data_IF_388057129587
#
_entry.id   IF_388057129587
#
_cell.length_a   1.000
_cell.length_b   1.000
_cell.length_c   1.000
_cell.angle_alpha   90.00
_cell.angle_beta   90.00
_cell.angle_gamma   90.00
#
_symmetry.space_group_name_H-M   'P 1'
#
loop_
_entity.id
_entity.type
_entity.pdbx_description
1 polymer ?
#
# COMPACT_ATOMS: atom_id res chain seq x y z
N UNK A 1 -14.84 17.34 -10.14
CA UNK A 1 -15.23 17.06 -10.71
C UNK A 1 -15.26 16.00 -12.66
N UNK A 2 -14.66 16.90 -13.17
CA UNK A 2 -14.15 16.45 -14.34
C UNK A 2 -13.57 15.15 -14.16
N UNK A 3 -11.92 14.76 -13.25
CA UNK A 3 -11.25 13.89 -13.20
C UNK A 3 -12.14 12.32 -12.96
N UNK A 4 -13.19 12.24 -12.27
CA UNK A 4 -13.70 10.93 -11.84
C UNK A 4 -14.56 10.42 -13.13
N UNK A 5 -14.85 11.34 -13.81
CA UNK A 5 -16.03 11.14 -15.22
C UNK A 5 -14.64 10.99 -16.27
N UNK A 6 -13.27 11.65 -16.53
CA UNK A 6 -12.82 10.92 -17.76
C UNK A 6 -12.41 9.73 -17.27
N UNK A 7 -11.96 9.88 -15.97
CA UNK A 7 -11.34 7.93 -16.00
C UNK A 7 -12.35 7.22 -15.75
N UNK A 8 -13.77 7.29 -15.84
CA UNK A 8 -15.13 6.36 -16.32
C UNK A 8 -14.93 6.36 -17.74
N UNK A 9 -15.25 6.69 -18.25
CA UNK A 9 -15.12 6.90 -20.25
C UNK A 9 -13.96 6.61 -20.65
N UNK A 10 -12.76 6.77 -20.36
CA UNK A 10 -11.79 5.74 -20.60
C UNK A 10 -11.72 4.52 -19.86
N UNK A 11 -12.19 4.04 -18.83
CA UNK A 11 -12.43 2.96 -18.40
C UNK A 11 -13.33 2.12 -19.50
N UNK A 12 -14.61 2.42 -19.85
CA UNK A 12 -15.47 2.52 -20.71
C UNK A 12 -14.82 1.73 -21.89
N UNK A 13 -14.11 2.62 -22.28
CA UNK A 13 -13.63 2.32 -24.06
C UNK A 13 -12.34 1.02 -23.88
N UNK A 14 -11.77 1.37 -22.91
CA UNK A 14 -10.79 0.06 -22.49
C UNK A 14 -11.65 -1.27 -22.42
N UNK A 15 -12.78 -1.16 -21.58
CA UNK A 15 -13.85 -2.34 -21.68
C UNK A 15 -13.83 -3.02 -22.96
N UNK A 16 -14.13 -2.10 -24.12
CA UNK A 16 -14.75 -2.40 -24.89
C UNK A 16 -13.64 -2.93 -26.03
N UNK A 17 -12.70 -2.26 -25.93
CA UNK A 17 -11.09 -2.42 -26.73
C UNK A 17 -10.88 -3.84 -26.22
N UNK A 18 -10.87 -3.83 -25.30
CA UNK A 18 -10.26 -5.56 -24.71
C UNK A 18 -11.37 -6.64 -23.90
N UNK A 19 -11.47 -7.78 -24.23
CA UNK A 19 -12.92 -8.65 -23.38
C UNK A 19 -12.19 -8.92 -22.58
N UNK A 20 -10.80 -9.30 -22.33
CA UNK A 20 -10.01 -10.17 -21.22
C UNK A 20 -10.14 -8.87 -19.94
N UNK A 21 -9.63 -7.56 -20.06
CA UNK A 21 -9.66 -6.40 -19.19
C UNK A 21 -11.04 -5.99 -18.72
N UNK A 22 -12.47 -6.11 -20.02
CA UNK A 22 -13.80 -6.41 -19.25
C UNK A 22 -13.55 -7.29 -18.00
N UNK A 23 -13.35 -8.37 -17.88
CA UNK A 23 -14.47 -9.31 -17.32
C UNK A 23 -13.00 -9.08 -16.13
N UNK A 24 -11.85 -9.00 -16.46
CA UNK A 24 -10.80 -8.93 -15.09
C UNK A 24 -10.92 -7.85 -14.13
N UNK A 25 -11.16 -6.59 -14.98
CA UNK A 25 -11.60 -5.34 -14.17
C UNK A 25 -12.80 -5.29 -13.22
N UNK A 26 -12.30 -5.17 -11.78
CA UNK A 26 -13.87 -5.36 -10.65
C UNK A 26 -13.93 -3.80 -10.66
N UNK A 27 -12.89 -2.62 -10.25
CA UNK A 27 -13.08 -1.25 -9.72
C UNK A 27 -11.88 -0.21 -10.26
N UNK A 28 -11.87 0.47 -9.92
CA UNK A 28 -11.13 1.91 -9.96
C UNK A 28 -10.69 2.47 -8.57
N UNK A 29 -9.31 2.23 -8.11
CA UNK A 29 -9.21 2.67 -6.80
C UNK A 29 -8.16 4.27 -6.53
N UNK A 30 -8.70 4.69 -6.02
CA UNK A 30 -7.95 5.81 -5.97
C UNK A 30 -7.48 6.11 -4.63
N UNK A 31 -5.83 5.99 -5.11
CA UNK A 31 -4.82 5.64 -4.36
C UNK A 31 -4.36 7.23 -4.00
N UNK A 32 -3.37 7.05 -3.03
CA UNK A 32 -2.27 8.32 -3.31
C UNK A 32 -2.52 9.18 -2.22
N UNK A 33 -1.69 10.38 -2.58
CA UNK A 33 -1.50 11.38 -1.43
C UNK A 33 -2.40 12.47 -1.52
N UNK A 34 -3.16 12.38 -2.66
CA UNK A 34 -4.70 13.54 -2.35
C UNK A 34 -5.84 12.80 -1.89
N UNK A 35 -5.63 11.54 -2.40
CA UNK A 35 -7.32 10.77 -1.83
C UNK A 35 -6.82 10.56 -0.48
N UNK A 36 -5.64 10.46 -0.22
CA UNK A 36 -5.62 9.95 1.61
C UNK A 36 -5.56 11.06 2.24
N UNK A 37 -5.97 12.35 1.66
CA UNK A 37 -5.79 13.84 2.07
C UNK A 37 -4.36 14.34 2.78
N UNK A 38 -3.55 13.72 2.26
CA UNK A 38 -1.70 14.40 2.43
C UNK A 38 -1.26 15.04 1.46
N UNK A 39 -1.90 15.02 0.45
CA UNK A 39 -1.28 16.15 -0.85
C UNK A 39 -0.70 17.41 -0.25
N UNK A 40 0.19 18.09 -0.51
CA UNK A 40 1.09 19.60 -0.20
C UNK A 40 0.45 20.43 -1.52
N UNK A 41 0.31 21.46 -1.78
CA UNK A 41 -0.25 22.40 -2.40
C UNK A 41 -1.49 21.91 -3.18
N UNK A 42 -1.77 22.40 -4.76
CA UNK A 42 -2.64 22.26 -5.73
C UNK A 42 -2.53 20.93 -6.20
N UNK A 43 -3.82 20.10 -6.28
CA UNK A 43 -3.40 18.85 -6.78
C UNK A 43 -2.71 18.63 -8.45
N UNK A 44 -2.12 18.74 -8.79
CA UNK A 44 -1.52 18.66 -10.16
C UNK A 44 -1.78 16.85 -10.78
N UNK A 45 -1.37 16.36 -9.82
CA UNK A 45 -1.27 14.99 -9.74
C UNK A 45 -2.25 14.25 -9.14
N UNK A 46 -2.65 12.82 -9.47
CA UNK A 46 -3.51 11.95 -9.29
C UNK A 46 -3.18 10.86 -9.65
N UNK A 47 -3.03 9.51 -8.18
CA UNK A 47 -2.73 7.98 -8.33
C UNK A 47 -4.10 7.09 -8.36
N UNK A 48 -4.14 6.39 -9.42
CA UNK A 48 -5.25 5.88 -9.86
C UNK A 48 -4.67 4.30 -10.19
N UNK A 49 -5.09 3.45 -9.56
CA UNK A 49 -5.20 2.04 -9.44
C UNK A 49 -6.62 1.44 -10.24
N UNK A 50 -6.38 0.61 -10.82
CA UNK A 50 -7.02 -0.30 -11.77
C UNK A 50 -6.59 -1.91 -10.81
N UNK A 51 -7.98 -2.03 -10.04
CA UNK A 51 -8.10 -3.61 -9.31
C UNK A 51 -8.57 -4.73 -10.49
N UNK A 52 -7.79 -5.19 -10.55
CA UNK A 52 -7.83 -6.58 -11.64
C UNK A 52 -8.31 -7.91 -10.50
N UNK A 53 -9.02 -8.75 -10.87
CA UNK A 53 -9.26 -10.14 -10.45
C UNK A 53 -9.21 -10.82 -10.86
N UNK A 54 -8.26 -11.79 -10.83
CA UNK A 54 -8.20 -13.32 -11.44
C UNK A 54 -9.09 -14.55 -10.99
N UNK A 55 -9.54 -15.52 -12.10
CA UNK A 55 -10.81 -15.57 -11.95
C UNK A 55 -10.92 -17.13 -11.14
N UNK A 56 -11.53 -17.17 -9.70
CA UNK A 56 -11.36 -17.96 -8.56
C UNK A 56 -10.99 -19.33 -9.28
N UNK A 57 -11.79 -19.86 -10.55
CA UNK A 57 -11.26 -21.37 -11.56
C UNK A 57 -9.88 -21.97 -11.78
N UNK A 58 -9.35 -21.28 -12.14
CA UNK A 58 -7.71 -20.87 -12.27
C UNK A 58 -7.14 -21.16 -10.67
N UNK A 59 -7.50 -20.95 -9.56
CA UNK A 59 -7.02 -21.05 -8.41
C UNK A 59 -5.68 -20.13 -8.08
N UNK A 60 -5.54 -18.96 -8.20
CA UNK A 60 -4.48 -17.73 -7.95
C UNK A 60 -4.05 -17.78 -6.84
N UNK A 61 -2.92 -18.27 -6.65
CA UNK A 61 -2.09 -17.98 -5.42
C UNK A 61 -0.80 -17.26 -5.27
N UNK A 62 -0.94 -16.50 -3.96
CA UNK A 62 0.31 -15.60 -3.93
C UNK A 62 1.23 -16.36 -3.09
N UNK A 63 2.40 -16.83 -3.04
CA UNK A 63 3.74 -17.52 -2.82
C UNK A 63 4.75 -16.33 -2.14
N UNK A 64 5.27 -16.37 -0.98
CA UNK A 64 6.54 -15.43 -0.78
C UNK A 64 6.95 -15.35 -2.39
N UNK A 65 8.13 -14.31 -1.88
CA UNK A 65 9.85 -14.44 -3.06
C UNK A 65 10.61 -14.60 -2.27
N UNK A 66 11.83 -14.61 -2.42
CA UNK A 66 13.44 -14.73 -1.67
C UNK A 66 13.58 -13.29 -1.83
N UNK A 67 12.20 -11.83 -2.01
CA UNK A 67 12.81 -11.23 -1.73
C UNK A 67 11.56 -10.12 -0.59
N UNK A 68 12.01 -9.64 0.07
CA UNK A 68 11.12 -9.20 1.30
C UNK A 68 10.30 -8.25 0.54
N UNK A 69 9.06 -7.68 0.96
CA UNK A 69 8.12 -7.32 0.60
C UNK A 69 7.50 -7.58 -0.75
N UNK A 70 8.33 -8.68 -1.60
CA UNK A 70 7.53 -9.22 -2.66
C UNK A 70 6.98 -10.72 -2.41
N UNK A 71 5.93 -10.47 -3.49
CA UNK A 71 5.46 -12.17 -3.81
C UNK A 71 5.59 -12.51 -4.84
N UNK A 72 5.19 -13.72 -5.58
CA UNK A 72 4.97 -14.09 -6.83
C UNK A 72 3.72 -14.42 -6.56
N UNK A 73 2.63 -14.49 -8.07
CA UNK A 73 1.48 -14.94 -8.29
C UNK A 73 1.64 -16.32 -9.12
N UNK A 74 1.35 -17.36 -8.51
CA UNK A 74 0.80 -18.67 -9.47
C UNK A 74 -0.62 -19.00 -9.93
N UNK A 75 -0.67 -19.83 -10.67
CA UNK A 75 -1.88 -20.06 -10.67
C UNK A 75 -1.62 -21.30 -10.73
N UNK A 76 -2.19 -22.22 -10.02
CA UNK A 76 -2.40 -23.81 -9.61
C UNK A 76 -2.93 -24.34 -10.97
N UNK A 77 -4.55 -24.27 -11.41
CA UNK A 77 -5.19 -25.18 -12.39
C UNK A 77 -5.27 -23.93 -13.77
N UNK A 78 -3.39 -24.28 -13.73
CA UNK A 78 -3.14 -23.77 -15.23
C UNK A 78 -3.87 -24.74 -16.34
N UNK A 79 -3.93 -25.79 -16.32
CA UNK A 79 -4.28 -26.74 -16.97
C UNK A 79 -5.70 -26.23 -17.96
N UNK A 80 -6.90 -25.71 -16.58
CA UNK A 80 -7.85 -25.24 -17.11
C UNK A 80 -7.38 -24.10 -17.79
N UNK A 81 -7.22 -23.25 -17.96
CA UNK A 81 -6.65 -22.73 -18.81
C UNK A 81 -6.35 -22.92 -20.47
N UNK A 82 -5.99 -24.24 -20.52
CA UNK A 82 -5.24 -25.10 -21.58
C UNK A 82 -6.60 -26.06 -22.46
N UNK A 83 -6.85 -26.60 -21.06
CA UNK A 83 -8.30 -27.29 -21.83
C UNK A 83 -9.14 -26.80 -22.70
N UNK A 84 -8.57 -27.54 -24.22
CA UNK A 84 -9.40 -27.36 -25.58
C UNK A 84 -10.28 -28.41 -24.76
N UNK A 85 -11.72 -28.29 -25.90
CA UNK A 85 -13.16 -29.42 -25.36
C UNK A 85 -13.02 -30.63 -25.31
N UNK A 86 -13.26 -31.32 -24.27
CA UNK A 86 -13.46 -32.78 -23.91
C UNK A 86 -14.41 -32.42 -22.74
N UNK A 87 -15.80 -31.73 -23.16
CA UNK A 87 -16.80 -31.60 -22.74
C UNK A 87 -17.21 -33.06 -23.28
N UNK A 88 -18.07 -34.00 -22.74
CA UNK A 88 -18.73 -35.06 -22.86
C UNK A 88 -20.34 -34.57 -22.95
N UNK A 89 -20.86 -34.21 -23.75
CA UNK A 89 -22.17 -34.59 -25.10
C UNK A 89 -23.06 -33.98 -24.13
N UNK A 90 -23.19 -32.83 -23.63
CA UNK A 90 -23.97 -31.86 -23.39
C UNK A 90 -24.63 -31.18 -24.24
N UNK A 91 -25.81 -31.68 -24.38
CA UNK A 91 -27.30 -31.67 -25.65
C UNK A 91 -26.84 -30.64 -26.58
N UNK A 92 -26.93 -31.00 -27.46
CA UNK A 92 -26.63 -29.30 -28.68
C UNK A 92 -27.90 -28.30 -29.07
N UNK A 93 -29.10 -28.47 -28.07
CA UNK A 93 -29.50 -27.24 -28.27
C UNK A 93 -29.80 -26.18 -27.00
N UNK A 94 -28.44 -26.07 -26.29
CA UNK A 94 -28.16 -24.84 -25.17
C UNK A 94 -27.25 -23.66 -25.65
N UNK A 95 -26.59 -24.54 -27.02
CA UNK A 95 -25.12 -23.76 -27.38
C UNK A 95 -25.34 -22.45 -28.13
N UNK A 96 -26.04 -21.53 -28.07
CA UNK A 96 -26.10 -20.02 -28.29
C UNK A 96 -25.81 -19.05 -27.41
N UNK A 97 -24.39 -18.25 -27.35
CA UNK A 97 -23.58 -17.08 -27.29
C UNK A 97 -23.24 -17.51 -25.86
N UNK A 98 -23.17 -18.65 -24.58
CA UNK A 98 -22.47 -18.79 -23.20
C UNK A 98 -20.77 -19.43 -23.64
N UNK A 99 -20.69 -20.60 -24.32
CA UNK A 99 -19.29 -21.14 -24.58
C UNK A 99 -18.10 -20.45 -24.85
N UNK A 100 -18.44 -19.60 -26.12
CA UNK A 100 -17.61 -18.75 -26.95
C UNK A 100 -16.61 -17.86 -26.28
N UNK A 101 -17.20 -16.93 -25.57
CA UNK A 101 -16.85 -15.88 -24.61
C UNK A 101 -14.95 -16.25 -23.62
N UNK A 102 -16.12 -17.36 -23.13
CA UNK A 102 -15.10 -18.06 -22.01
C UNK A 102 -13.69 -18.23 -22.31
N UNK A 103 -13.86 -18.89 -24.04
CA UNK A 103 -12.54 -19.89 -24.53
C UNK A 103 -11.80 -18.76 -25.01
N UNK A 104 -11.80 -17.71 -25.65
CA UNK A 104 -11.37 -16.62 -25.96
C UNK A 104 -10.77 -15.55 -25.21
N UNK A 105 -11.22 -15.75 -23.20
CA UNK A 105 -10.64 -15.57 -22.50
C UNK A 105 -9.55 -15.99 -21.54
N UNK A 106 -9.70 -17.22 -21.92
CA UNK A 106 -8.52 -18.27 -21.43
C UNK A 106 -7.42 -17.88 -21.74
N UNK A 107 -7.25 -18.31 -23.13
CA UNK A 107 -5.73 -18.38 -24.05
C UNK A 107 -5.36 -16.53 -23.91
N UNK A 108 -6.41 -15.68 -23.41
CA UNK A 108 -5.39 -14.01 -23.47
C UNK A 108 -5.01 -14.26 -22.07
N UNK A 109 -5.50 -14.86 -20.81
CA UNK A 109 -5.04 -14.79 -19.71
C UNK A 109 -3.60 -15.68 -19.51
N UNK A 110 -3.13 -16.81 -20.70
CA UNK A 110 -2.06 -17.11 -20.00
C UNK A 110 -1.07 -16.10 -21.29
N UNK A 111 -1.19 -15.66 -21.91
CA UNK A 111 -0.21 -14.58 -22.53
C UNK A 111 0.59 -13.69 -21.51
N UNK A 112 -0.33 -13.65 -20.23
CA UNK A 112 -0.01 -12.45 -19.24
C UNK A 112 0.98 -13.32 -18.16
N UNK A 113 1.54 -15.03 -18.68
CA UNK A 113 1.76 -15.91 -17.54
C UNK A 113 3.47 -16.00 -18.16
N UNK A 114 4.38 -16.14 -16.93
CA UNK A 114 5.49 -16.69 -17.77
C UNK A 114 5.98 -18.07 -17.07
N UNK A 115 7.06 -18.72 -17.09
CA UNK A 115 7.59 -19.72 -17.07
C UNK A 115 7.27 -20.24 -15.70
N UNK A 116 6.70 -21.09 -15.41
CA UNK A 116 6.36 -22.05 -14.08
C UNK A 116 4.73 -21.53 -13.41
N UNK A 117 4.00 -21.33 -14.59
CA UNK A 117 2.59 -20.31 -14.14
C UNK A 117 2.76 -18.90 -13.41
N UNK A 118 3.38 -18.57 -13.55
CA UNK A 118 3.49 -17.36 -12.53
C UNK A 118 3.21 -16.18 -13.37
N UNK A 119 2.07 -15.58 -12.93
CA UNK A 119 1.76 -14.07 -13.73
C UNK A 119 2.76 -13.03 -13.26
N UNK A 120 3.25 -12.67 -14.75
CA UNK A 120 4.54 -11.83 -15.13
C UNK A 120 4.08 -10.52 -15.31
N UNK A 121 4.79 -9.83 -14.79
CA UNK A 121 4.81 -8.18 -13.84
C UNK A 121 4.88 -7.27 -15.06
N UNK A 122 5.43 -7.79 -16.11
CA UNK A 122 5.78 -7.29 -17.21
C UNK A 122 5.00 -7.36 -18.11
N UNK A 123 4.77 -8.33 -18.22
CA UNK A 123 3.46 -8.80 -19.55
C UNK A 123 2.31 -8.25 -18.78
N UNK A 124 2.27 -7.98 -18.14
CA UNK A 124 0.59 -7.56 -17.67
C UNK A 124 0.73 -5.47 -17.86
N UNK A 125 1.98 -5.43 -17.11
CA UNK A 125 2.37 -3.44 -18.06
C UNK A 125 2.07 -2.95 -19.37
N UNK A 126 2.67 -4.62 -19.83
CA UNK A 126 2.64 -3.97 -21.49
C UNK A 126 1.30 -4.35 -22.12
N UNK A 127 0.57 -5.24 -21.32
CA UNK A 127 -0.70 -5.40 -22.00
C UNK A 127 -1.97 -4.79 -21.51
N UNK A 128 -1.81 -4.26 -20.20
CA UNK A 128 -2.43 -2.92 -19.89
C UNK A 128 -1.67 -1.34 -20.76
N UNK A 129 -0.67 -1.28 -20.74
CA UNK A 129 -0.09 0.11 -21.94
C UNK A 129 -0.93 -0.19 -22.70
N UNK A 130 -0.81 -1.42 -23.54
CA UNK A 130 -1.50 -1.85 -24.97
C UNK A 130 -2.59 -1.28 -25.05
N UNK A 131 -3.91 -1.98 -23.91
CA UNK A 131 -5.17 -1.24 -23.97
C UNK A 131 -5.38 -0.14 -23.82
N UNK A 132 -4.89 0.76 -22.78
CA UNK A 132 -5.09 2.05 -22.49
C UNK A 132 -4.81 2.64 -23.93
N UNK A 133 -3.30 2.74 -24.62
CA UNK A 133 -3.08 3.03 -26.05
C UNK A 133 -4.17 3.35 -26.70
N UNK A 134 -4.76 1.78 -27.46
CA UNK A 134 -6.03 1.82 -28.15
C UNK A 134 -7.28 2.79 -27.70
N UNK A 135 -7.46 2.34 -26.20
CA UNK A 135 -8.49 2.92 -26.17
C UNK A 135 -8.29 4.62 -26.42
N UNK A 136 -7.40 4.89 -25.48
CA UNK A 136 -6.77 6.42 -26.45
C UNK A 136 -7.17 7.05 -27.71
N UNK A 137 -6.92 6.10 -28.35
CA UNK A 137 -6.94 6.74 -30.03
C UNK A 137 -7.86 6.59 -30.67
N UNK A 138 -8.96 6.34 -29.61
CA UNK A 138 -10.63 6.40 -29.96
C UNK A 138 -10.99 8.08 -29.63
N UNK A 139 -10.53 8.63 -28.72
CA UNK A 139 -10.62 9.75 -27.75
C UNK A 139 -10.40 11.00 -29.50
N UNK A 140 -11.58 11.87 -29.41
CA UNK A 140 -11.87 12.92 -30.06
C UNK A 140 -10.72 14.00 -29.88
N UNK A 141 -10.57 14.14 -30.85
CA UNK A 141 -9.18 15.16 -31.45
C UNK A 141 -9.30 16.62 -31.55
N UNK A 142 -9.33 18.10 -31.03
CA UNK A 142 -9.60 19.16 -30.93
C UNK A 142 -8.09 19.91 -31.01
N UNK A 143 -7.93 20.95 -32.18
CA UNK A 143 -6.38 21.42 -32.08
C UNK A 143 -5.47 20.56 -31.89
N UNK A 144 -5.70 19.01 -32.13
CA UNK A 144 -4.36 18.12 -31.57
C UNK A 144 -4.39 17.90 -29.90
N UNK A 145 -5.64 17.94 -29.17
CA UNK A 145 -5.57 18.02 -27.96
C UNK A 145 -6.87 16.69 -27.75
N UNK A 146 -6.55 16.00 -27.32
CA UNK A 146 -7.71 14.62 -26.52
C UNK A 146 -8.45 15.70 -25.78
N UNK A 147 -10.00 15.47 -26.52
CA UNK A 147 -11.10 16.17 -25.82
C UNK A 147 -12.33 15.25 -25.49
N UNK A 148 -12.65 15.13 -24.05
CA UNK A 148 -13.39 13.78 -23.66
C UNK A 148 -15.03 15.08 -23.51
N UNK A 149 -16.05 14.37 -24.31
CA UNK A 149 -17.52 14.83 -23.90
C UNK A 149 -17.89 13.90 -22.79
N UNK A 150 -18.08 14.92 -21.33
CA UNK A 150 -18.30 14.33 -19.94
C UNK A 150 -20.00 14.57 -19.73
N UNK A 151 -20.78 13.83 -19.62
CA UNK A 151 -22.59 13.94 -19.08
C UNK A 151 -22.02 13.79 -17.55
N UNK A 152 -23.01 14.60 -17.12
CA UNK A 152 -22.75 14.71 -15.39
C UNK A 152 -24.05 13.31 -14.87
N UNK A 153 -23.50 12.32 -14.58
CA UNK A 153 -24.29 11.05 -13.97
C UNK A 153 -23.93 11.18 -12.45
N UNK A 154 -24.84 10.61 -11.31
CA UNK A 154 -24.21 10.59 -9.98
C UNK A 154 -23.87 9.40 -9.84
N UNK A 155 -22.81 9.62 -8.61
CA UNK A 155 -22.06 8.56 -8.55
C UNK A 155 -22.77 7.58 -7.90
N UNK A 156 -21.87 6.03 -8.27
CA UNK A 156 -22.11 5.00 -7.27
C UNK A 156 -21.44 4.98 -5.95
N UNK A 157 -21.70 4.72 -4.92
CA UNK A 157 -21.07 4.25 -3.71
C UNK A 157 -19.65 3.97 -4.13
N UNK A 158 -18.74 4.24 -3.32
CA UNK A 158 -17.26 3.18 -3.44
C UNK A 158 -17.26 2.42 -2.26
N UNK A 159 -17.32 0.83 -3.18
CA UNK A 159 -16.85 0.10 -1.73
C UNK A 159 -15.44 -0.31 -1.64
N UNK A 160 -15.04 -0.15 -0.04
CA UNK A 160 -13.83 -0.60 0.41
C UNK A 160 -14.07 -1.96 1.11
N UNK A 161 -13.15 -2.55 0.82
CA UNK A 161 -12.59 -4.30 1.05
C UNK A 161 -11.27 -4.08 1.90
N UNK A 162 -11.15 -3.93 3.28
CA UNK A 162 -10.37 -3.44 4.63
C UNK A 162 -9.58 -5.13 4.60
N UNK A 163 -10.23 -6.22 4.17
CA UNK A 163 -9.74 -7.94 4.42
C UNK A 163 -9.03 -8.42 3.15
N UNK A 164 -8.78 -7.40 2.38
CA UNK A 164 -8.41 -8.03 1.14
C UNK A 164 -6.91 -6.89 1.28
N UNK A 165 -5.77 -7.62 0.63
CA UNK A 165 -4.43 -6.93 0.41
C UNK A 165 -4.39 -7.18 -1.36
N UNK A 166 -3.77 -6.30 -1.93
CA UNK A 166 -3.11 -5.77 -3.62
C UNK A 166 -1.84 -6.60 -3.98
N UNK A 167 -1.51 -6.65 -4.81
CA UNK A 167 -0.37 -7.18 -5.40
C UNK A 167 -0.07 -5.73 -6.47
N UNK A 168 0.90 -5.09 -6.76
CA UNK A 168 1.31 -4.21 -8.18
C UNK A 168 1.94 -5.33 -8.88
N UNK A 169 2.81 -4.52 -9.91
CA UNK A 169 3.38 -4.74 -10.91
C UNK A 169 4.30 -3.92 -10.88
N UNK A 170 5.48 -4.37 -9.96
CA UNK A 170 6.60 -3.89 -9.59
C UNK A 170 8.42 -4.42 -9.28
N UNK A 171 9.25 -4.26 -9.97
CA UNK A 171 10.05 -4.84 -10.12
C UNK A 171 10.68 -4.23 -8.47
N UNK A 172 11.69 -5.61 -7.81
CA UNK A 172 12.58 -5.06 -6.70
C UNK A 172 13.58 -4.41 -7.05
N UNK A 173 14.28 -3.14 -6.35
CA UNK A 173 15.54 -2.39 -6.66
C UNK A 173 17.04 -3.42 -7.33
N UNK A 174 17.48 -3.04 -8.06
CA UNK A 174 18.95 -3.54 -8.32
C UNK A 174 18.25 -4.99 -9.25
N UNK A 175 16.88 -5.18 -9.68
CA UNK A 175 16.79 -6.06 -10.81
C UNK A 175 16.12 -5.27 -12.04
N UNK A 176 16.44 -4.54 -12.47
CA UNK A 176 16.19 -3.78 -13.41
C UNK A 176 16.38 -4.81 -14.69
N UNK A 177 17.73 -5.37 -14.48
CA UNK A 177 18.13 -6.17 -15.83
C UNK A 177 17.91 -7.06 -15.59
N UNK A 178 17.38 -7.78 -14.86
CA UNK A 178 17.04 -9.14 -14.73
C UNK A 178 15.94 -9.75 -15.20
N UNK A 179 16.12 -10.92 -15.83
CA UNK A 179 15.13 -11.52 -16.84
C UNK A 179 14.03 -12.26 -15.86
N UNK A 180 13.73 -11.52 -14.59
CA UNK A 180 12.91 -12.48 -13.67
C UNK A 180 11.65 -11.68 -13.59
N UNK A 181 10.57 -12.01 -14.08
CA UNK A 181 9.21 -11.62 -14.61
C UNK A 181 8.33 -11.92 -13.54
N UNK A 182 8.63 -12.38 -12.77
CA UNK A 182 7.55 -13.11 -11.91
C UNK A 182 7.00 -11.99 -10.36
N UNK A 183 8.17 -11.00 -10.07
CA UNK A 183 7.94 -10.37 -8.90
C UNK A 183 6.69 -9.23 -8.77
N UNK A 184 5.99 -9.69 -7.87
CA UNK A 184 4.83 -7.95 -7.62
C UNK A 184 5.64 -7.67 -6.03
N UNK A 185 4.82 -6.51 -6.19
CA UNK A 185 5.26 -5.95 -4.68
C UNK A 185 3.71 -5.87 -3.89
N UNK A 186 3.74 -6.29 -2.82
CA UNK A 186 2.45 -6.06 -2.23
C UNK A 186 1.73 -4.39 -1.94
N UNK A 187 0.56 -4.56 -1.78
CA UNK A 187 0.22 -2.89 -1.57
C UNK A 187 -1.25 -2.57 -0.68
N UNK A 188 -1.09 -2.36 0.16
CA UNK A 188 -1.95 -2.40 1.58
C UNK A 188 -2.54 -0.82 1.50
N UNK A 189 -3.23 -0.33 0.53
CA UNK A 189 -3.50 1.47 0.33
C UNK A 189 -4.62 1.57 1.54
N UNK A 190 -5.49 0.68 1.17
CA UNK A 190 -6.95 0.46 1.68
C UNK A 190 -6.75 0.37 3.04
N UNK A 191 -5.98 -1.09 3.63
CA UNK A 191 -5.85 -0.59 5.04
C UNK A 191 -4.79 0.60 5.65
N UNK A 192 -3.86 1.07 5.32
CA UNK A 192 -3.17 2.28 5.76
C UNK A 192 -4.24 3.36 5.69
N UNK A 193 -5.18 3.59 4.72
CA UNK A 193 -5.87 4.70 4.86
C UNK A 193 -6.80 4.40 6.39
N UNK A 194 -7.29 3.43 6.32
CA UNK A 194 -8.04 3.20 7.73
C UNK A 194 -6.90 3.05 8.84
N UNK A 195 -5.75 2.87 8.98
CA UNK A 195 -4.45 2.93 9.93
C UNK A 195 -4.61 4.70 10.47
N UNK A 196 -4.76 5.63 9.70
CA UNK A 196 -4.64 7.10 9.29
C UNK A 196 -5.89 7.35 9.51
N UNK A 197 -6.99 6.93 9.49
CA UNK A 197 -7.93 7.50 9.91
C UNK A 197 -8.79 7.82 11.24
N UNK A 198 -9.72 8.39 11.52
CA UNK A 198 -9.91 8.72 13.18
C UNK A 198 -9.50 10.12 13.87
N UNK A 199 -10.55 10.54 14.61
CA UNK A 199 -10.32 11.60 15.48
C UNK A 199 -8.73 11.75 15.80
N UNK A 200 -8.61 10.80 16.80
CA UNK A 200 -7.50 10.41 17.59
C UNK A 200 -6.03 10.90 16.89
N UNK A 201 -6.37 10.49 15.40
CA UNK A 201 -4.76 10.78 14.39
C UNK A 201 -5.46 12.07 13.74
N UNK A 202 -5.61 13.21 14.40
CA UNK A 202 -6.05 14.54 13.76
C UNK A 202 -4.66 15.47 13.57
N UNK A 203 -3.70 15.41 14.51
CA UNK A 203 -2.02 15.42 14.11
C UNK A 203 -1.75 14.83 12.74
N UNK A 204 -1.57 13.86 12.53
CA UNK A 204 -1.11 13.02 11.49
C UNK A 204 -0.97 13.79 10.38
N UNK A 205 -2.35 13.56 9.64
CA UNK A 205 -2.66 14.12 8.15
C UNK A 205 -1.70 15.32 7.80
N UNK A 206 -1.87 16.79 9.16
CA UNK A 206 -1.15 18.10 9.03
C UNK A 206 0.72 17.66 9.41
N UNK A 207 1.05 17.00 10.07
CA UNK A 207 2.24 16.67 10.34
C UNK A 207 2.74 15.83 9.09
N UNK A 208 2.21 15.15 8.62
CA UNK A 208 2.73 14.18 7.40
C UNK A 208 3.08 15.61 6.39
N UNK A 209 1.59 16.09 6.18
CA UNK A 209 1.99 17.35 5.10
C UNK A 209 2.95 17.89 5.24
N UNK A 210 3.55 18.31 6.36
CA UNK A 210 4.17 19.84 7.00
C UNK A 210 5.87 18.98 6.86
N UNK A 211 6.18 17.88 7.06
CA UNK A 211 7.58 17.10 6.73
C UNK A 211 7.21 16.50 5.43
N UNK A 212 5.89 16.62 4.91
CA UNK A 212 6.51 16.55 3.22
C UNK A 212 7.01 17.73 2.60
N UNK A 213 6.24 19.04 2.89
CA UNK A 213 6.76 20.26 2.59
C UNK A 213 8.51 20.42 2.87
N UNK A 214 8.92 20.11 4.24
CA UNK A 214 10.14 20.32 4.39
C UNK A 214 10.81 19.72 3.48
N UNK A 215 10.68 18.25 3.36
CA UNK A 215 11.77 16.87 2.12
C UNK A 215 11.34 18.10 0.70
N UNK A 216 10.48 18.32 0.58
CA UNK A 216 10.61 19.19 -1.05
C UNK A 216 11.18 20.50 -0.90
N UNK A 217 11.18 21.25 0.27
CA UNK A 217 11.83 22.40 0.17
C UNK A 217 13.58 21.90 0.23
N UNK A 218 13.91 21.00 1.06
CA UNK A 218 14.89 20.76 1.18
C UNK A 218 15.93 19.64 -0.55
N UNK A 219 14.77 19.64 -1.22
CA UNK A 219 15.57 18.70 -2.33
C UNK A 219 15.90 17.39 -1.73
N UNK A 220 14.86 16.62 -1.03
CA UNK A 220 15.49 15.65 -0.34
C UNK A 220 14.07 14.63 -1.28
N UNK A 221 14.39 14.57 -2.70
CA UNK A 221 13.90 14.13 -3.92
C UNK A 221 13.92 12.72 -3.87
N UNK A 222 15.05 12.38 -3.53
CA UNK A 222 15.28 10.82 -3.11
C UNK A 222 14.39 9.97 -2.44
N UNK A 223 14.13 10.59 -1.30
CA UNK A 223 13.10 10.04 -0.30
C UNK A 223 11.40 10.19 -0.62
N UNK A 224 10.93 8.79 -0.98
CA UNK A 224 9.80 8.86 -1.63
C UNK A 224 8.69 9.41 -0.63
N UNK A 225 7.06 10.04 -1.28
CA UNK A 225 6.25 10.97 -0.63
C UNK A 225 6.02 9.21 0.40
N UNK A 226 6.17 7.98 0.32
CA UNK A 226 5.75 6.87 1.15
C UNK A 226 6.47 6.50 2.17
N UNK A 227 7.60 6.62 1.93
CA UNK A 227 8.48 6.49 3.30
C UNK A 227 8.47 7.11 4.09
N UNK A 228 8.35 8.62 3.89
CA UNK A 228 7.85 9.65 5.24
C UNK A 228 6.45 8.73 5.60
N UNK A 229 5.37 8.66 4.79
CA UNK A 229 4.00 8.18 5.23
C UNK A 229 4.46 6.77 5.80
N UNK A 230 5.44 5.85 5.99
CA UNK A 230 5.83 4.59 6.10
C UNK A 230 6.61 4.78 7.98
N UNK A 231 6.94 5.96 7.63
CA UNK A 231 7.58 6.63 9.36
C UNK A 231 6.13 6.55 10.17
N UNK A 232 5.71 7.35 9.39
CA UNK A 232 4.72 7.60 10.79
C UNK A 232 3.47 6.21 11.07
N UNK A 233 3.19 5.34 10.04
CA UNK A 233 2.16 4.28 10.39
C UNK A 233 3.42 3.23 11.58
N UNK A 234 4.74 3.66 11.40
CA UNK A 234 5.51 2.74 12.61
C UNK A 234 5.00 3.54 13.80
N UNK A 235 4.71 4.83 13.82
CA UNK A 235 4.35 5.63 15.50
C UNK A 235 2.72 5.20 15.29
N UNK A 236 1.84 5.15 15.09
CA UNK A 236 0.66 4.77 15.17
C UNK A 236 0.17 3.28 15.87
N UNK A 237 1.37 2.54 15.52
CA UNK A 237 1.15 1.08 16.40
C UNK A 237 1.88 1.00 17.76
N UNK A 238 1.96 2.32 18.39
CA UNK A 238 2.99 2.65 19.56
C UNK A 238 1.23 2.46 20.99
N UNK A 239 1.48 1.81 22.10
CA UNK A 239 0.54 2.31 22.95
C UNK A 239 0.14 3.48 23.65
N UNK A 240 1.42 4.48 23.11
CA UNK A 240 0.87 5.92 23.51
C UNK A 240 0.15 6.36 22.69
N UNK A 241 -0.97 6.35 22.51
CA UNK A 241 -2.42 7.28 22.12
C UNK A 241 -2.43 8.42 22.17
N UNK A 242 -1.62 9.24 23.18
CA UNK A 242 -2.05 10.49 23.41
C UNK A 242 -0.58 11.23 23.06
N UNK A 243 0.50 10.44 21.79
CA UNK A 243 1.03 11.75 21.38
C UNK A 243 0.64 12.43 20.39
N UNK A 244 -0.19 11.61 19.87
CA UNK A 244 -2.03 12.47 18.56
C UNK A 244 -2.63 13.28 18.90
N UNK A 245 -2.73 13.72 20.50
CA UNK A 245 -3.44 14.53 21.03
C UNK A 245 -2.46 15.64 21.48
N UNK A 246 -1.22 15.60 21.13
CA UNK A 246 -0.48 16.46 21.67
C UNK A 246 -0.65 17.80 20.23
N UNK A 247 0.23 19.30 20.77
CA UNK A 247 0.41 20.18 19.62
C UNK A 247 0.84 19.53 18.33
N UNK A 248 0.61 20.54 16.81
CA UNK A 248 0.87 20.19 16.26
C UNK A 248 2.61 20.25 15.71
N UNK A 249 3.12 21.65 16.68
CA UNK A 249 4.56 21.61 16.92
C UNK A 249 5.01 20.29 17.66
N UNK A 250 4.73 20.09 18.51
CA UNK A 250 4.83 18.88 19.13
C UNK A 250 5.50 17.34 18.58
N UNK A 251 4.36 16.88 17.51
CA UNK A 251 4.09 16.00 16.73
C UNK A 251 4.89 15.71 15.68
N UNK A 252 5.51 17.18 15.17
CA UNK A 252 6.09 17.66 13.80
C UNK A 252 7.62 17.17 14.51
N UNK A 253 7.66 18.00 15.49
CA UNK A 253 9.22 18.11 15.94
C UNK A 253 9.53 16.43 16.33
N UNK A 254 8.54 15.90 16.65
CA UNK A 254 8.82 14.38 17.49
C UNK A 254 9.48 13.35 16.20
N UNK A 255 8.33 13.87 14.95
CA UNK A 255 8.30 12.74 13.62
C UNK A 255 9.15 13.42 12.85
N UNK A 256 9.78 14.96 12.46
CA UNK A 256 10.97 15.30 12.05
C UNK A 256 12.18 14.62 12.47
N UNK A 257 12.60 14.09 14.34
CA UNK A 257 13.72 13.68 14.74
C UNK A 257 13.52 12.02 14.26
N UNK A 258 12.81 11.53 13.93
CA UNK A 258 12.55 10.50 13.99
C UNK A 258 12.73 10.02 12.39
N UNK A 259 12.39 10.90 11.56
CA UNK A 259 13.18 11.21 10.22
C UNK A 259 14.36 11.25 10.07
N UNK A 260 14.75 11.98 10.83
CA UNK A 260 16.36 12.24 10.66
C UNK A 260 17.02 10.78 11.16
N UNK A 261 16.49 10.89 12.79
CA UNK A 261 17.29 9.03 12.89
C UNK A 261 17.18 7.54 12.08
N UNK A 262 16.06 7.84 11.47
CA UNK A 262 16.22 6.82 10.38
C UNK A 262 16.77 6.80 9.25
N UNK A 263 16.95 8.22 8.83
CA UNK A 263 17.47 8.44 7.63
C UNK A 263 19.15 7.86 7.89
N UNK A 264 19.96 9.16 9.20
CA UNK A 264 21.44 8.52 9.68
C UNK A 264 21.19 6.84 10.09
N UNK A 265 20.64 6.15 10.56
CA UNK A 265 20.56 4.72 10.55
C UNK A 265 20.84 4.43 9.01
N UNK A 266 20.42 4.73 8.34
CA UNK A 266 20.41 4.38 6.60
C UNK A 266 19.09 3.48 6.59
N UNK A 267 18.01 3.28 7.57
CA UNK A 267 17.07 2.28 7.61
C UNK A 267 15.85 2.88 7.63
N UNK A 268 14.71 2.70 6.61
CA UNK A 268 13.64 3.12 7.09
C UNK A 268 12.86 1.21 6.53
N UNK A 269 12.48 0.70 7.62
CA UNK A 269 12.13 -0.44 7.73
C UNK A 269 10.48 -0.75 7.17
N UNK A 270 9.98 -1.47 5.82
CA UNK A 270 9.04 -1.30 5.20
C UNK A 270 7.80 -1.52 6.31
N UNK A 271 6.48 -0.63 6.58
CA UNK A 271 5.82 -1.37 7.30
C UNK A 271 5.30 -2.46 7.81
N UNK A 272 4.88 -3.52 6.49
CA UNK A 272 4.18 -4.20 6.25
C UNK A 272 5.09 -5.56 6.65
N UNK A 273 6.40 -5.26 5.71
CA UNK A 273 7.59 -6.42 6.08
C UNK A 273 8.79 -5.38 6.31
N UNK A 274 9.12 -5.54 7.86
CA UNK A 274 10.66 -4.96 8.41
C UNK A 274 11.84 -5.25 7.96
N UNK A 275 11.80 -6.17 7.10
CA UNK A 275 12.97 -7.10 6.74
C UNK A 275 13.49 -6.50 5.59
N UNK A 276 12.48 -5.40 4.60
CA UNK A 276 12.65 -4.60 3.51
C UNK A 276 12.57 -3.00 3.79
N UNK A 277 14.19 -3.08 3.86
CA UNK A 277 14.30 -1.66 4.06
C UNK A 277 14.17 -0.66 2.72
N UNK A 278 13.39 0.07 3.03
CA UNK A 278 12.58 1.28 1.76
C UNK A 278 13.90 1.94 1.02
N UNK A 279 14.22 2.25 2.14
CA UNK A 279 16.31 2.95 1.73
C UNK A 279 17.64 2.50 1.25
N UNK A 280 17.30 1.09 1.15
CA UNK A 280 18.68 0.21 1.08
C UNK A 280 19.46 0.88 -0.41
N UNK A 281 18.59 1.33 -1.13
CA UNK A 281 19.29 1.05 -2.68
C UNK A 281 19.76 2.96 -3.04
N UNK A 282 19.48 3.83 -1.84
CA UNK A 282 20.46 4.74 -2.03
C UNK A 282 21.70 4.52 -1.47
N UNK A 283 22.48 5.40 -1.98
CA UNK A 283 23.72 5.55 -1.72
C UNK A 283 23.80 6.46 -0.06
N UNK A 284 25.22 5.74 0.45
CA UNK A 284 25.73 6.27 1.85
C UNK A 284 25.91 7.90 1.48
N UNK A 285 26.86 8.55 0.70
CA UNK A 285 27.11 9.55 0.38
C UNK A 285 25.34 10.57 0.73
N UNK A 286 24.45 9.87 -0.21
CA UNK A 286 23.07 10.72 -0.23
C UNK A 286 22.18 10.58 1.31
N UNK A 287 22.25 9.77 1.98
CA UNK A 287 21.72 9.87 3.19
C UNK A 287 22.69 10.27 4.24
N UNK A 288 23.95 10.51 4.08
CA UNK A 288 24.50 10.92 5.05
C UNK A 288 24.52 12.81 4.98
N UNK A 289 24.59 13.18 3.30
CA UNK A 289 23.74 14.71 3.19
C UNK A 289 22.51 14.81 3.96
N UNK A 290 21.97 14.00 3.62
CA UNK A 290 20.24 14.43 3.89
C UNK A 290 19.98 14.40 5.44
N UNK A 291 20.70 13.01 5.99
CA UNK A 291 20.78 13.46 7.60
C UNK A 291 21.70 14.24 8.38
N UNK A 292 22.70 14.56 7.64
CA UNK A 292 23.22 16.36 8.35
C UNK A 292 22.44 17.36 7.81
N UNK A 293 21.45 17.51 6.91
CA UNK A 293 20.43 18.80 6.75
C UNK A 293 19.70 18.68 7.46
N UNK A 294 19.20 17.48 7.87
CA UNK A 294 18.29 17.16 9.02
C UNK A 294 18.26 17.31 10.43
N UNK A 295 19.86 17.16 10.90
CA UNK A 295 20.05 17.45 11.93
C UNK A 295 20.59 18.95 12.28
N UNK A 296 20.98 19.39 11.41
CA UNK A 296 21.32 21.45 11.11
C UNK A 296 19.56 21.89 11.30
N UNK A 297 18.67 21.41 10.14
CA UNK A 297 17.46 22.18 10.61
C UNK A 297 16.88 21.89 12.27
N UNK A 298 16.66 20.68 12.85
CA UNK A 298 16.10 20.38 14.42
C UNK A 298 17.21 21.69 14.98
N UNK A 299 18.48 21.08 14.97
CA UNK A 299 19.29 21.94 16.21
C UNK A 299 19.06 23.60 15.73
N UNK A 300 18.93 24.33 14.93
CA UNK A 300 18.59 25.72 14.53
C UNK A 300 16.92 25.65 15.34
N UNK A 301 16.07 24.96 14.66
CA UNK A 301 14.85 25.27 15.41
C UNK A 301 15.03 25.02 16.78
N UNK A 302 15.76 23.80 17.56
CA UNK A 302 15.55 23.88 19.16
C UNK A 302 16.38 25.27 19.69
N UNK A 303 17.43 25.59 19.02
CA UNK A 303 18.35 26.85 19.30
C UNK A 303 17.54 28.08 19.27
N UNK A 304 16.19 28.18 18.50
CA UNK A 304 15.84 29.39 18.08
C UNK A 304 14.22 29.53 19.01
N UNK A 305 13.91 28.54 19.72
CA UNK A 305 12.39 28.61 19.90
C UNK A 305 11.64 29.74 20.19
N UNK A 306 12.41 31.06 20.63
CA UNK A 306 11.74 32.10 20.75
C UNK A 306 11.24 33.23 19.64
N UNK A 307 11.93 32.62 18.25
CA UNK A 307 11.03 32.96 16.62
C UNK A 307 10.16 32.14 16.63
N UNK A 308 8.64 32.27 16.66
CA UNK A 308 7.60 31.49 16.38
C UNK A 308 7.63 31.16 14.72
N UNK A 309 8.59 32.00 13.67
CA UNK A 309 8.48 31.57 12.33
C UNK A 309 9.97 30.70 12.46
N UNK A 310 10.93 30.23 13.02
CA UNK A 310 11.85 29.04 12.91
C UNK A 310 11.77 28.39 11.66
N UNK A 311 10.77 27.63 11.95
CA UNK A 311 10.44 26.42 11.11
C UNK A 311 10.07 27.13 9.57
N UNK A 312 9.26 27.86 9.99
CA UNK A 312 9.04 28.39 8.50
C UNK A 312 10.14 28.44 7.14
N UNK A 313 11.51 28.74 7.70
CA UNK A 313 12.07 28.91 6.80
C UNK A 313 12.69 27.52 6.12
N UNK A 314 12.50 26.05 6.43
CA UNK A 314 12.24 24.77 6.29
C UNK A 314 11.12 24.93 5.04
N UNK A 315 9.91 25.36 5.34
CA UNK A 315 8.82 24.63 4.84
C UNK A 315 8.40 25.78 3.39
N UNK A 316 9.20 26.98 3.49
CA UNK A 316 8.68 28.30 2.47
C UNK A 316 9.81 28.98 2.18
N UNK A 317 9.31 29.84 0.91
CA UNK A 317 9.92 30.73 0.40
C UNK A 317 10.37 32.26 0.99
N UNK A 318 11.33 32.92 1.25
CA UNK A 318 11.38 34.22 1.74
C UNK A 318 10.69 35.47 1.86
N UNK A 319 10.10 35.18 0.51
CA UNK A 319 8.17 36.31 0.23
C UNK A 319 7.39 35.55 0.78
N UNK A 320 7.09 34.26 0.93
CA UNK A 320 6.16 33.77 1.79
C UNK A 320 5.78 33.98 3.35
N UNK A 321 7.79 33.93 3.90
CA UNK A 321 7.73 34.26 5.40
C UNK A 321 7.81 35.69 5.95
N UNK A 322 7.82 36.42 4.69
CA UNK A 322 7.19 38.07 4.92
C UNK A 322 5.69 38.16 4.62
N UNK A 323 5.17 37.82 3.93
CA UNK A 323 4.18 37.51 4.17
C UNK A 323 3.11 37.08 4.90
N UNK A 324 3.45 35.98 5.43
CA UNK A 324 3.50 35.09 6.94
C UNK A 324 3.57 35.75 8.09
N UNK A 325 4.78 36.71 8.71
CA UNK A 325 5.06 37.49 9.28
C UNK A 325 3.88 38.45 9.63
N UNK A 326 3.68 39.20 8.38
CA UNK A 326 2.62 40.48 7.98
C UNK A 326 1.36 40.02 8.72
N UNK A 327 0.75 38.62 8.56
CA UNK A 327 -0.43 38.20 8.43
C UNK A 327 -0.60 37.38 9.79
N UNK A 328 0.13 36.85 10.39
CA UNK A 328 -0.33 35.94 11.81
C UNK A 328 0.21 37.49 13.12
N UNK A 329 -0.55 37.72 13.41
CA UNK A 329 -0.63 38.75 14.67
C UNK A 329 -0.42 37.81 16.00
N UNK A 330 1.03 38.20 16.55
CA UNK A 330 1.94 37.20 17.89
C UNK A 330 1.20 37.86 18.87
N UNK A 331 -0.31 37.59 19.72
CA UNK A 331 -0.38 38.40 20.69
C UNK A 331 0.09 38.35 22.15
N UNK A 332 0.25 39.39 22.93
CA UNK A 332 1.04 39.78 24.14
C UNK A 332 1.22 38.35 24.94
N UNK A 333 0.20 37.57 24.74
CA UNK A 333 0.50 36.40 25.55
C UNK A 333 1.80 35.22 25.47
N UNK A 334 2.16 35.21 23.93
CA UNK A 334 3.44 34.54 23.76
C UNK A 334 4.64 34.92 24.05
N UNK A 335 4.76 36.16 24.40
CA UNK A 335 6.08 36.49 24.94
C UNK A 335 6.65 36.66 26.25
N UNK A 336 5.52 35.60 26.80
CA UNK A 336 5.26 35.42 28.62
C UNK A 336 5.98 33.83 29.19
N UNK A 337 5.50 32.93 28.12
CA UNK A 337 5.13 31.62 28.58
C UNK A 337 5.84 30.73 27.69
N UNK A 338 7.48 30.91 27.09
CA UNK A 338 8.18 29.87 26.87
C UNK A 338 8.94 29.18 27.84
N UNK A 339 8.05 28.46 28.66
CA UNK A 339 8.34 27.61 29.71
C UNK A 339 8.97 25.98 29.22
N UNK A 340 9.89 25.68 28.45
CA UNK A 340 10.68 24.64 28.68
C UNK A 340 9.85 23.36 28.74
N UNK A 341 9.26 22.78 28.02
CA UNK A 341 8.91 21.20 27.47
C UNK A 341 10.15 20.52 26.81
N UNK A 342 11.82 19.95 27.24
CA UNK A 342 12.11 19.65 26.78
C UNK A 342 11.52 18.22 25.53
N UNK A 343 11.68 18.36 24.38
CA UNK A 343 12.02 17.57 23.66
C UNK A 343 12.58 16.36 23.60
N UNK A 344 12.32 14.97 24.05
CA UNK A 344 13.58 14.43 24.12
C UNK A 344 14.47 14.37 22.54
N UNK A 345 16.01 14.42 23.37
CA UNK A 345 17.06 14.83 22.55
C UNK A 345 17.23 13.44 21.61
N UNK A 346 18.07 13.82 20.03
CA UNK A 346 18.17 13.06 18.96
C UNK A 346 18.65 11.85 19.70
N UNK A 347 19.60 11.72 20.48
CA UNK A 347 20.22 11.01 21.40
C UNK A 347 19.21 9.73 21.55
N UNK A 348 17.99 9.90 22.28
CA UNK A 348 16.73 9.25 22.43
C UNK A 348 16.41 8.44 21.53
N UNK A 349 16.19 8.58 20.23
CA UNK A 349 15.60 8.11 19.51
C UNK A 349 16.49 7.13 17.95
N UNK A 350 18.21 7.80 18.47
CA UNK A 350 19.28 6.55 18.04
C UNK A 350 19.40 5.42 18.75
N UNK A 351 18.74 5.18 19.75
CA UNK A 351 18.05 4.06 20.33
C UNK A 351 16.89 3.59 19.42
N UNK A 352 16.63 3.04 18.69
CA UNK A 352 16.06 2.02 17.81
C UNK A 352 16.32 0.99 18.62
N UNK A 353 15.08 -0.35 18.96
CA UNK A 353 16.23 -1.27 20.05
C UNK A 353 16.46 -2.33 18.78
N UNK A 354 17.91 -2.42 19.18
CA UNK A 354 18.75 -3.53 19.07
C UNK A 354 17.85 -4.92 19.55
N UNK A 355 17.59 -5.85 18.79
CA UNK A 355 16.80 -7.10 19.51
C UNK A 355 17.01 -7.41 20.25
N UNK A 356 17.92 -7.05 21.88
CA UNK A 356 18.54 -7.47 22.55
C UNK A 356 18.12 -7.18 23.78
N UNK A 357 16.82 -6.90 24.60
CA UNK A 357 16.18 -7.19 25.02
C UNK A 357 16.08 -8.76 25.69
N UNK A 358 17.34 -9.20 26.44
CA UNK A 358 17.97 -9.90 27.16
C UNK A 358 16.66 -10.65 28.03
N UNK A 359 15.92 -11.68 27.93
CA UNK A 359 14.87 -12.53 28.11
C UNK A 359 15.57 -13.41 29.36
N UNK A 360 15.27 -13.34 30.38
CA UNK A 360 16.05 -13.80 31.15
C UNK A 360 15.36 -15.67 31.03
N UNK A 361 15.94 -16.24 31.11
CA UNK A 361 15.75 -18.12 30.97
C UNK A 361 15.08 -18.48 32.07
N UNK A 362 14.16 -18.89 31.95
CA UNK A 362 13.36 -20.12 32.40
C UNK A 362 14.34 -21.12 31.57
N UNK A 363 14.44 -22.53 32.09
CA UNK A 363 14.63 -23.18 32.02
C UNK A 363 14.11 -24.31 30.69
N UNK A 364 14.37 -25.18 29.95
CA UNK A 364 14.06 -26.55 29.23
C UNK A 364 12.54 -26.56 29.35
N UNK A 365 12.67 -26.37 27.81
CA UNK A 365 11.62 -27.32 27.39
C UNK A 365 11.50 -26.81 25.30
N UNK A 366 12.14 -27.78 24.87
CA UNK A 366 12.13 -27.94 23.34
C UNK A 366 10.77 -28.10 23.04
N UNK A 367 9.74 -26.73 22.60
CA UNK A 367 9.19 -26.38 21.21
C UNK A 367 8.74 -24.82 20.87
N UNK A 368 9.50 -23.41 21.46
CA UNK A 368 9.24 -22.62 21.42
C UNK A 368 10.27 -21.56 20.56
N UNK A 369 10.89 -22.09 19.78
CA UNK A 369 11.66 -21.58 18.34
C UNK A 369 11.38 -21.26 16.82
N UNK A 370 10.03 -21.00 16.84
CA UNK A 370 9.64 -20.61 15.95
C UNK A 370 9.18 -18.97 15.62
N UNK A 371 8.97 -18.17 16.74
CA UNK A 371 8.47 -16.94 17.47
C UNK A 371 9.33 -15.97 16.70
N UNK A 372 10.15 -15.60 15.88
CA UNK A 372 10.82 -14.86 15.35
C UNK A 372 10.18 -14.24 14.19
N UNK A 373 9.47 -12.72 13.75
CA UNK A 373 9.74 -12.25 12.33
C UNK A 373 8.80 -12.67 11.37
N UNK A 374 7.42 -13.11 11.58
CA UNK A 374 6.41 -13.27 10.11
C UNK A 374 6.07 -12.01 10.08
N UNK A 375 6.23 -11.78 8.92
CA UNK A 375 5.27 -10.39 8.06
C UNK A 375 3.91 -10.43 8.22
N UNK A 376 3.54 -8.77 8.80
CA UNK A 376 2.32 -8.58 9.01
C UNK A 376 1.41 -8.95 8.22
N UNK A 377 0.98 -8.98 7.17
CA UNK A 377 0.20 -9.03 6.29
C UNK A 377 0.01 -10.90 5.99
N UNK A 378 0.84 -11.65 7.22
CA UNK A 378 0.21 -13.30 6.75
C UNK A 378 -0.89 -13.13 7.22
N UNK A 379 -1.28 -12.61 8.50
CA UNK A 379 -2.58 -12.64 9.06
C UNK A 379 -3.71 -12.75 8.15
N UNK A 380 -3.27 -12.05 6.85
CA UNK A 380 -4.81 -11.42 5.95
C UNK A 380 -4.69 -12.90 5.04
N UNK A 381 -3.93 -13.73 5.10
CA UNK A 381 -4.11 -15.02 3.99
C UNK A 381 -4.69 -16.27 4.90
N UNK A 382 -5.34 -16.15 5.68
CA UNK A 382 -5.89 -16.87 6.50
C UNK A 382 -7.45 -16.87 6.36
N UNK A 383 -7.71 -17.86 5.81
CA UNK A 383 -9.14 -17.23 5.45
C UNK A 383 -10.50 -17.75 6.86
N UNK A 384 -10.53 -16.23 7.59
CA UNK A 384 -11.75 -16.02 8.40
C UNK A 384 -12.71 -17.03 7.89
N UNK A 385 -12.64 -18.61 8.71
CA UNK A 385 -14.27 -19.12 9.28
C UNK A 385 -14.25 -18.48 10.15
N UNK A 386 -15.32 -17.23 10.05
CA UNK A 386 -16.51 -16.90 10.69
C UNK A 386 -17.52 -18.60 10.65
N UNK A 387 -17.76 -19.21 11.41
CA UNK A 387 -18.40 -20.01 11.49
C UNK A 387 -19.94 -19.18 11.81
N UNK A 388 -20.66 -19.17 10.82
CA UNK A 388 -22.04 -19.05 10.92
C UNK A 388 -22.32 -20.39 10.65
N UNK A 389 -23.17 -21.42 11.52
CA UNK A 389 -24.20 -22.51 11.20
C UNK A 389 -25.41 -21.66 10.14
N UNK A 390 -25.38 -22.51 9.54
CA UNK A 390 -27.08 -22.23 8.34
C UNK A 390 -27.90 -23.12 9.65
N UNK A 391 -28.58 -22.24 10.26
CA UNK A 391 -29.99 -22.90 11.19
C UNK A 391 -30.82 -23.90 10.46
N UNK A 392 -30.71 -24.81 10.77
CA UNK A 392 -31.99 -25.85 11.04
C UNK A 392 -31.97 -26.74 9.44
N UNK A 393 -31.60 -27.80 9.50
CA UNK A 393 -32.42 -29.37 9.13
C UNK A 393 -31.97 -30.09 10.40
N UNK A 394 -33.05 -30.45 10.98
CA UNK A 394 -33.57 -31.61 11.72
C UNK A 394 -33.35 -32.37 11.04
N UNK A 395 -32.20 -33.49 11.39
CA UNK A 395 -32.16 -34.95 11.37
C UNK A 395 -32.53 -35.88 12.69
N UNK A 396 -33.63 -36.79 13.06
CA UNK A 396 -33.56 -37.35 14.09
C UNK A 396 -32.71 -38.05 14.61
N UNK A 397 -32.51 -38.43 15.98
CA UNK A 397 -31.39 -38.81 16.76
C UNK A 397 -31.87 -40.73 16.25
N UNK A 398 -31.33 -41.35 15.96
CA UNK A 398 -31.52 -43.10 16.86
C UNK A 398 -30.00 -43.50 17.02
N UNK A 399 -29.87 -43.05 18.98
CA UNK A 399 -28.80 -43.77 19.11
C UNK A 399 -28.60 -45.42 19.30
N UNK A 400 -27.16 -46.01 18.60
CA UNK A 400 -27.10 -47.43 19.24
C UNK A 400 -24.87 -46.86 19.14
N UNK A 401 -25.30 -47.22 20.85
CA UNK A 401 -23.94 -47.67 21.70
C UNK A 401 -22.97 -48.51 20.99
N UNK A 402 -21.90 -48.96 20.69
CA UNK A 402 -21.22 -50.04 21.54
C UNK A 402 -19.72 -49.91 20.73
N UNK A 403 -18.96 -49.94 21.76
CA UNK A 403 -17.72 -50.19 21.49
C UNK A 403 -17.05 -51.86 21.44
N UNK A 404 -16.29 -52.54 20.76
CA UNK A 404 -15.68 -53.46 20.83
C UNK A 404 -16.52 -54.32 19.85
N UNK A 405 -15.46 -54.86 18.70
CA UNK A 405 -15.02 -56.26 18.30
C UNK A 405 -13.81 -55.66 17.18
N UNK A 406 -12.94 -56.58 17.57
CA UNK A 406 -11.65 -57.54 17.16
C UNK A 406 -11.61 -57.54 15.50
N UNK A 407 -10.15 -56.99 15.75
CA UNK A 407 -9.35 -57.86 14.65
C UNK A 407 -9.77 -59.18 14.03
N UNK A 408 -10.21 -59.11 12.44
CA UNK A 408 -9.21 -60.29 12.01
C UNK A 408 -9.05 -59.93 10.32
N UNK A 409 -8.11 -59.53 10.12
CA UNK A 409 -7.40 -60.52 9.32
C UNK A 409 -8.07 -61.02 7.57
N UNK A 410 -7.21 -60.73 6.50
CA UNK A 410 -7.21 -61.10 5.36
C UNK A 410 -8.45 -61.20 4.24
N UNK A 411 -8.04 -60.31 3.50
CA UNK A 411 -7.58 -60.60 2.09
C UNK A 411 -7.85 -59.00 1.30
#
# INVERSE_FOLDING_TARGET
VCFLQVTDRIISMMKDKNVLFRNLYERKFYGGSYYDGIKVGKPEEYDLDFVLNLPLIVEPAVQNSDKPGFVNCIIKEYMKLLKRDEAPNLSKNIATAFPTALKNNQMKLNSLMCVGNYLSTSKVLQWMEKIMTLALNDVKKENGESVFDVTLESKEPIKIYVDKFLIVPKKPYGMENSNVERYWRLSFQEQERELIKGHEFKMMKPTIKLLKKLRDKQLHAKIASYYIKTIYLWEVDKPDHDFWKQSQSYVLMAMLKKYASMIQNKRIPYYWNQNYNLIAHLKDIILINIGNTLKNIIEDIESHLEDPFVIAKYLIDEDQIKHLRSDVDIGKKHTKNLKVVRPLSIISYLRMPESEETIRRPTTNDAFVQEISQPRWYSFQQPSYSGVKPAGINLETNNVNTNEDILNSLE
#
